data_IF_924083270243
#
_entry.id   IF_924083270243
#
_cell.length_a   1.000
_cell.length_b   1.000
_cell.length_c   1.000
_cell.angle_alpha   90.00
_cell.angle_beta   90.00
_cell.angle_gamma   90.00
#
_symmetry.space_group_name_H-M   'P 1'
#
loop_
_entity.id
_entity.type
_entity.pdbx_description
1 polymer ?
#
# COMPACT_ATOMS: atom_id res chain seq x y z
N UNK A 1 3.46 1.08 30.66
CA UNK A 1 4.29 -0.15 31.00
C UNK A 1 3.44 -0.97 29.97
N UNK A 2 3.53 -1.17 28.48
CA UNK A 2 2.90 -2.06 27.67
C UNK A 2 3.39 -3.45 27.65
N UNK A 3 2.46 -4.55 27.36
CA UNK A 3 2.55 -5.74 27.34
C UNK A 3 3.18 -5.83 25.54
N UNK A 4 4.67 -6.30 25.86
CA UNK A 4 5.06 -6.67 24.38
C UNK A 4 4.73 -8.24 24.25
N UNK A 5 3.76 -8.02 23.07
CA UNK A 5 2.78 -9.09 22.82
C UNK A 5 3.70 -10.06 22.06
N UNK A 6 4.32 -11.47 22.07
CA UNK A 6 5.13 -12.15 21.78
C UNK A 6 3.89 -12.99 20.79
N UNK A 7 4.53 -13.18 19.50
CA UNK A 7 3.80 -13.72 18.36
C UNK A 7 4.88 -15.65 18.36
N UNK A 8 3.88 -16.39 18.46
CA UNK A 8 4.69 -17.51 17.70
C UNK A 8 3.96 -18.44 16.66
N UNK A 9 4.82 -18.67 15.65
CA UNK A 9 3.82 -19.31 14.84
C UNK A 9 4.00 -20.93 14.35
N UNK A 10 3.14 -21.61 14.42
CA UNK A 10 2.99 -23.03 14.03
C UNK A 10 3.01 -23.56 12.97
N UNK A 11 3.57 -24.04 12.38
CA UNK A 11 3.14 -24.38 10.73
C UNK A 11 2.83 -26.07 11.13
N UNK A 12 1.42 -26.23 10.25
CA UNK A 12 1.11 -27.73 10.36
C UNK A 12 1.37 -27.88 9.43
N UNK A 13 1.52 -29.67 9.04
CA UNK A 13 1.18 -30.43 7.90
C UNK A 13 0.44 -30.17 7.25
N UNK A 14 0.07 -30.49 5.91
CA UNK A 14 -0.98 -30.58 5.36
C UNK A 14 -2.21 -31.32 5.50
N UNK A 15 -3.90 -30.99 5.87
CA UNK A 15 -4.04 -32.14 6.36
C UNK A 15 -4.70 -32.31 7.89
N UNK A 16 -3.93 -31.23 8.58
CA UNK A 16 -4.70 -30.97 10.08
C UNK A 16 -5.39 -29.93 10.32
N UNK A 17 -6.77 -30.62 11.00
CA UNK A 17 -7.78 -30.22 11.56
C UNK A 17 -7.73 -29.28 12.88
N UNK A 18 -8.00 -28.49 13.21
CA UNK A 18 -7.63 -27.21 14.37
C UNK A 18 -8.96 -26.77 14.96
N UNK A 19 -9.63 -26.89 16.03
CA UNK A 19 -10.75 -26.61 16.25
C UNK A 19 -11.14 -26.62 17.70
N UNK A 20 -10.54 -26.03 18.62
CA UNK A 20 -10.25 -25.98 20.07
C UNK A 20 -10.45 -24.50 20.00
N UNK A 21 -11.11 -24.25 21.51
CA UNK A 21 -11.72 -22.67 21.42
C UNK A 21 -10.49 -21.96 22.19
N UNK A 22 -9.51 -22.96 22.58
CA UNK A 22 -8.02 -22.42 23.00
C UNK A 22 -7.15 -21.94 21.98
N UNK A 23 -7.58 -22.29 20.51
CA UNK A 23 -6.67 -22.29 19.32
C UNK A 23 -7.13 -20.66 18.23
N UNK A 24 -6.43 -19.62 18.15
CA UNK A 24 -6.82 -19.15 17.07
C UNK A 24 -5.90 -19.03 16.11
N UNK A 25 -6.69 -19.42 14.70
CA UNK A 25 -6.14 -19.76 13.52
C UNK A 25 -5.84 -18.40 12.96
N UNK A 26 -5.09 -18.19 12.32
CA UNK A 26 -4.22 -16.50 11.69
C UNK A 26 -3.67 -17.26 10.59
N UNK A 27 -4.20 -16.54 9.47
CA UNK A 27 -3.73 -17.00 8.23
C UNK A 27 -3.08 -15.56 7.69
N UNK A 28 -1.68 -16.21 7.70
CA UNK A 28 -0.84 -15.24 6.75
C UNK A 28 -1.15 -15.28 5.60
N UNK A 29 -1.03 -14.00 4.71
CA UNK A 29 -0.69 -13.90 3.37
C UNK A 29 0.05 -14.55 2.34
N UNK A 30 1.28 -15.12 3.37
CA UNK A 30 2.41 -15.76 2.61
C UNK A 30 3.25 -14.65 2.26
N UNK A 31 3.91 -15.43 0.96
CA UNK A 31 4.15 -14.69 -0.08
C UNK A 31 3.68 -13.98 -1.16
N UNK A 32 3.55 -12.89 -1.19
CA UNK A 32 3.06 -12.30 -2.47
C UNK A 32 3.72 -11.70 -3.16
N UNK A 33 3.52 -12.65 -5.11
CA UNK A 33 4.42 -11.86 -6.10
C UNK A 33 4.15 -10.12 -6.33
N UNK A 34 5.14 -9.98 -6.96
CA UNK A 34 5.04 -8.30 -6.74
C UNK A 34 4.34 -8.18 -8.26
N UNK A 35 3.21 -7.32 -7.98
CA UNK A 35 2.51 -6.82 -9.21
C UNK A 35 2.47 -5.24 -9.43
N UNK A 36 3.28 -4.92 -11.03
CA UNK A 36 3.20 -3.41 -10.83
C UNK A 36 1.89 -2.90 -10.42
N UNK A 37 2.13 -1.93 -10.10
CA UNK A 37 0.57 -1.03 -9.61
C UNK A 37 0.57 -0.24 -10.83
N UNK A 38 -0.85 -0.35 -11.66
CA UNK A 38 -1.18 0.10 -13.05
C UNK A 38 -1.84 1.10 -12.48
N UNK A 39 -1.27 2.09 -12.98
CA UNK A 39 -1.58 3.87 -13.12
C UNK A 39 -1.97 3.78 -14.41
N UNK A 40 -4.35 4.08 -14.26
CA UNK A 40 -4.88 4.41 -15.59
C UNK A 40 -4.09 5.71 -16.38
N UNK A 41 -3.88 5.61 -17.63
CA UNK A 41 -3.71 7.53 -18.16
C UNK A 41 -5.17 8.04 -18.71
N UNK A 42 -5.51 8.79 -18.38
CA UNK A 42 -6.84 9.87 -18.75
C UNK A 42 -6.14 10.77 -19.72
N UNK A 43 -5.61 10.69 -20.90
CA UNK A 43 -4.90 11.83 -21.37
C UNK A 43 -5.68 11.72 -22.96
N UNK A 44 -6.73 11.56 -22.85
CA UNK A 44 -7.73 11.62 -24.40
C UNK A 44 -9.39 11.58 -23.26
N UNK A 45 -9.70 12.43 -24.39
CA UNK A 45 -11.57 12.78 -24.15
C UNK A 45 -12.30 11.11 -23.48
N UNK A 46 -11.40 10.04 -24.76
CA UNK A 46 -12.10 8.87 -25.46
C UNK A 46 -11.99 7.64 -23.29
N UNK A 47 -11.05 8.09 -22.95
CA UNK A 47 -10.23 7.13 -21.53
C UNK A 47 -10.96 8.31 -20.16
N UNK A 48 -11.39 9.62 -20.30
CA UNK A 48 -11.67 10.53 -19.12
C UNK A 48 -13.17 9.88 -19.71
N UNK A 49 -14.30 9.52 -20.55
CA UNK A 49 -15.61 9.50 -20.29
C UNK A 49 -15.60 7.82 -20.30
N UNK A 50 -15.16 7.26 -19.97
CA UNK A 50 -15.02 5.98 -19.39
C UNK A 50 -16.21 5.25 -19.01
N UNK A 51 -17.05 4.43 -19.15
CA UNK A 51 -18.91 4.26 -18.66
C UNK A 51 -18.09 3.28 -17.30
N UNK A 52 -16.73 2.83 -17.34
CA UNK A 52 -16.72 2.17 -15.95
C UNK A 52 -15.82 3.28 -14.76
N UNK A 53 -16.50 3.67 -13.32
CA UNK A 53 -16.20 4.37 -12.90
C UNK A 53 -14.66 4.05 -11.95
N UNK A 54 -13.72 4.96 -11.85
CA UNK A 54 -12.86 4.39 -11.34
C UNK A 54 -13.07 4.95 -9.89
N UNK A 55 -12.87 4.03 -9.09
CA UNK A 55 -13.15 3.62 -7.77
C UNK A 55 -11.80 3.04 -6.72
N UNK A 56 -10.84 3.58 -7.53
CA UNK A 56 -9.23 2.39 -6.85
C UNK A 56 -8.72 3.94 -5.68
N UNK A 57 -8.73 3.32 -4.44
CA UNK A 57 -8.37 3.75 -3.30
C UNK A 57 -6.71 4.34 -3.50
N UNK A 58 -6.02 3.58 -3.98
CA UNK A 58 -4.70 3.87 -4.49
C UNK A 58 -4.20 4.60 -5.88
N UNK A 59 -4.28 5.66 -5.64
CA UNK A 59 -3.59 6.45 -6.72
C UNK A 59 -2.73 6.73 -7.88
N UNK A 60 -1.44 6.52 -7.14
CA UNK A 60 -0.29 6.52 -6.84
C UNK A 60 0.85 5.55 -6.42
N UNK A 61 1.85 4.85 -6.87
CA UNK A 61 2.45 4.23 -6.49
C UNK A 61 3.47 4.21 -7.33
N UNK A 62 5.22 4.64 -6.65
CA UNK A 62 6.37 4.45 -7.25
C UNK A 62 7.22 4.30 -6.55
N UNK A 63 7.79 2.74 -6.34
CA UNK A 63 8.62 2.15 -5.12
C UNK A 63 10.14 2.57 -5.55
N UNK A 64 10.74 3.42 -6.21
CA UNK A 64 11.69 4.37 -6.97
C UNK A 64 11.42 5.83 -7.41
N UNK A 65 11.18 6.56 -6.44
CA UNK A 65 11.34 8.33 -6.42
C UNK A 65 12.53 8.79 -6.44
N UNK A 66 13.17 9.44 -7.69
CA UNK A 66 14.16 10.08 -7.76
C UNK A 66 14.19 11.37 -7.03
N UNK A 67 14.97 11.58 -6.41
CA UNK A 67 14.84 13.04 -5.57
C UNK A 67 16.54 13.66 -6.59
N UNK A 68 15.66 15.18 -6.88
CA UNK A 68 16.48 16.17 -7.53
C UNK A 68 17.47 16.83 -7.03
N UNK A 69 18.75 17.09 -7.96
CA UNK A 69 19.79 17.70 -6.54
C UNK A 69 19.22 18.80 -5.73
N UNK A 70 18.36 19.48 -5.67
CA UNK A 70 17.74 20.84 -4.72
C UNK A 70 17.37 19.67 -3.92
N UNK A 71 16.97 18.58 -3.60
CA UNK A 71 16.53 17.59 -2.61
C UNK A 71 15.14 17.54 -2.46
N UNK A 72 13.95 18.39 -3.95
CA UNK A 72 12.59 17.82 -3.97
C UNK A 72 12.60 16.38 -5.25
N UNK A 73 11.42 16.42 -5.03
CA UNK A 73 10.70 15.91 -6.01
C UNK A 73 8.97 15.57 -6.51
N UNK A 74 8.96 15.88 -7.40
CA UNK A 74 7.70 16.39 -8.19
C UNK A 74 6.64 15.01 -8.55
N UNK A 75 5.62 14.57 -8.09
CA UNK A 75 4.68 13.88 -8.48
C UNK A 75 3.55 14.50 -8.83
N UNK A 76 3.08 13.42 -10.02
CA UNK A 76 1.24 13.67 -10.53
C UNK A 76 0.92 12.62 -11.13
N UNK A 77 -0.47 12.98 -10.66
CA UNK A 77 -1.24 11.29 -10.85
C UNK A 77 -2.83 11.87 -11.11
N UNK A 78 -3.36 10.85 -11.46
CA UNK A 78 -5.03 11.18 -11.64
C UNK A 78 -5.51 11.26 -10.92
N UNK A 79 -6.67 11.77 -10.46
CA UNK A 79 -7.98 11.53 -9.16
C UNK A 79 -8.49 10.05 -9.92
N UNK A 80 -9.69 10.03 -8.90
CA UNK A 80 -10.50 8.79 -9.45
C UNK A 80 -11.88 9.53 -9.39
N UNK A 81 -13.03 8.87 -9.63
CA UNK A 81 -13.94 9.61 -9.88
C UNK A 81 -15.21 9.53 -8.40
N UNK A 82 -14.69 9.82 -7.22
CA UNK A 82 -15.26 9.75 -6.32
C UNK A 82 -15.28 11.46 -5.81
N UNK A 83 -16.24 11.79 -5.12
CA UNK A 83 -17.10 13.36 -4.64
C UNK A 83 -16.02 13.38 -3.33
N UNK A 84 -15.54 14.71 -3.03
CA UNK A 84 -14.98 15.21 -2.21
C UNK A 84 -13.61 14.43 -1.46
N UNK A 85 -12.73 13.85 -2.43
CA UNK A 85 -11.88 13.29 -1.59
C UNK A 85 -10.87 13.65 -0.95
N UNK A 86 -10.52 13.26 -0.05
CA UNK A 86 -9.14 13.44 0.71
C UNK A 86 -7.73 12.48 0.17
N UNK A 87 -6.92 12.83 0.17
CA UNK A 87 -6.12 12.16 0.08
C UNK A 87 -4.84 12.02 1.02
N UNK A 88 -4.44 11.10 1.39
CA UNK A 88 -3.69 10.19 2.31
C UNK A 88 -2.26 9.44 1.50
N UNK A 89 -1.41 10.59 1.88
CA UNK A 89 0.03 10.60 1.24
C UNK A 89 1.11 9.93 2.39
N UNK A 90 1.71 8.60 1.99
CA UNK A 90 2.92 8.04 2.44
C UNK A 90 4.10 8.23 1.90
N UNK A 91 5.29 8.48 2.13
CA UNK A 91 6.45 8.30 1.60
C UNK A 91 7.38 7.59 2.58
N UNK A 92 7.63 6.67 1.94
CA UNK A 92 8.64 5.87 2.87
C UNK A 92 10.49 5.64 1.88
N UNK A 93 11.21 5.87 2.82
CA UNK A 93 12.79 5.58 2.49
C UNK A 93 13.44 4.69 3.44
N UNK A 94 14.74 4.65 2.97
CA UNK A 94 15.93 4.49 3.27
C UNK A 94 17.24 5.40 3.19
N UNK A 95 17.55 5.52 4.32
CA UNK A 95 18.94 6.27 4.14
C UNK A 95 20.32 5.80 3.79
N UNK A 96 21.47 6.07 3.02
CA UNK A 96 22.54 5.55 2.81
C UNK A 96 23.27 5.00 3.78
N UNK A 97 22.69 5.24 5.52
CA UNK A 97 23.45 4.59 6.18
C UNK A 97 22.58 3.13 6.70
N UNK A 98 21.21 2.95 5.91
CA UNK A 98 20.50 1.69 5.80
C UNK A 98 19.30 1.95 7.19
N UNK A 99 19.12 3.59 7.56
CA UNK A 99 17.82 3.87 8.36
C UNK A 99 16.51 3.46 7.20
N UNK A 100 15.48 3.46 7.95
CA UNK A 100 14.23 4.00 7.61
C UNK A 100 13.92 5.06 7.78
N UNK A 101 12.99 5.94 6.71
CA UNK A 101 12.40 6.89 7.18
C UNK A 101 11.22 7.43 6.55
N UNK A 102 9.51 7.29 7.38
CA UNK A 102 8.84 7.97 6.80
C UNK A 102 8.13 9.03 7.28
N UNK A 103 7.21 9.17 5.94
CA UNK A 103 6.08 11.09 5.77
C UNK A 103 4.94 10.48 6.12
N UNK A 104 3.88 11.19 6.64
CA UNK A 104 2.74 10.82 6.65
C UNK A 104 1.56 12.04 6.65
N UNK A 105 1.09 12.08 5.74
CA UNK A 105 -0.08 13.15 5.91
C UNK A 105 -1.09 12.45 5.70
N UNK A 106 -2.20 12.59 6.56
CA UNK A 106 -3.63 11.84 6.89
C UNK A 106 -4.16 13.31 7.03
N UNK A 107 -5.39 13.20 5.91
CA UNK A 107 -6.62 13.95 6.18
C UNK A 107 -7.31 13.63 7.11
N UNK A 108 -8.28 14.01 7.88
CA UNK A 108 -9.13 13.24 8.97
C UNK A 108 -10.29 14.35 8.70
#
# INVERSE_FOLDING_TARGET
>A
MGEDLYRVEIILKEGVIIGGPEIKTYRTIGYAESVEFYSPIYDTPEKIVDEKPDIRTTLYWNPYLQIGPDGTAQIEFYSNDLENQQYDIAIEGITPDGKTCKYQIINK
#
